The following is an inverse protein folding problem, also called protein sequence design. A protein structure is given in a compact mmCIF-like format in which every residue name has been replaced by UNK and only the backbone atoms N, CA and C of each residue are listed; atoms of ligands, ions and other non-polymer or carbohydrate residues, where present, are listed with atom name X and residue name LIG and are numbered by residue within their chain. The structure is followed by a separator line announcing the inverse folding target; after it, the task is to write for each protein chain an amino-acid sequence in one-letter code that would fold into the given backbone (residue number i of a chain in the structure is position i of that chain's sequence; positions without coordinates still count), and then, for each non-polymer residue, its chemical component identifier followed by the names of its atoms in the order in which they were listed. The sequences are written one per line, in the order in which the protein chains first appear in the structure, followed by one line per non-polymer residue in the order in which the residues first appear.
data_IF_318842285754
#
_entry.id   IF_318842285754
#
_cell.length_a   1.000
_cell.length_b   1.000
_cell.length_c   1.000
_cell.angle_alpha   90.00
_cell.angle_beta   90.00
_cell.angle_gamma   90.00
#
_symmetry.space_group_name_H-M   'P 1'
#
loop_
_entity.id
_entity.type
_entity.pdbx_description
1 polymer ?
#
# COMPACT_ATOMS: atom_id res chain seq x y z
N UNK A 1 -6.75 17.38 15.39
CA UNK A 1 -6.02 16.30 14.66
C UNK A 1 -5.41 16.62 13.25
N UNK A 2 -4.28 16.46 12.84
CA UNK A 2 -3.89 16.78 11.42
C UNK A 2 -4.84 17.13 10.59
N UNK A 3 -4.78 18.10 9.95
CA UNK A 3 -5.68 18.79 8.63
C UNK A 3 -5.64 17.45 7.48
N UNK A 4 -6.81 17.07 7.29
CA UNK A 4 -7.06 15.99 6.52
C UNK A 4 -7.16 16.38 5.03
N UNK A 5 -5.59 16.49 4.14
CA UNK A 5 -5.75 17.18 2.48
C UNK A 5 -6.54 16.23 1.91
N UNK A 6 -7.82 17.45 1.26
CA UNK A 6 -8.37 16.76 0.21
C UNK A 6 -8.19 17.25 -1.26
N UNK A 7 -9.16 16.84 -1.99
CA UNK A 7 -9.22 16.61 -3.59
C UNK A 7 -8.95 18.24 -3.70
N UNK A 8 -9.98 18.59 -2.98
CA UNK A 8 -10.08 20.77 -3.48
C UNK A 8 -8.86 21.31 -2.83
N UNK A 9 -8.20 20.90 -2.22
CA UNK A 9 -6.89 21.43 -1.51
C UNK A 9 -5.46 21.40 -2.79
N UNK A 10 -5.56 20.25 -3.41
CA UNK A 10 -4.58 19.88 -4.67
C UNK A 10 -6.03 19.70 -5.88
N UNK A 11 -5.59 20.85 -6.46
CA UNK A 11 -6.50 21.20 -7.83
C UNK A 11 -5.59 20.27 -8.99
N UNK A 12 -6.13 19.28 -9.54
CA UNK A 12 -5.82 18.22 -10.62
C UNK A 12 -6.61 18.27 -12.07
N UNK A 13 -6.99 19.47 -12.64
CA UNK A 13 -8.02 19.62 -13.45
C UNK A 13 -8.00 18.29 -14.75
N UNK A 14 -6.64 18.16 -14.72
CA UNK A 14 -6.36 17.21 -16.29
C UNK A 14 -6.36 15.90 -15.73
N UNK A 15 -6.13 15.76 -14.46
CA UNK A 15 -5.16 14.05 -13.56
C UNK A 15 -6.33 13.32 -12.93
N UNK A 16 -7.50 14.48 -12.34
CA UNK A 16 -8.32 14.36 -11.24
C UNK A 16 -9.63 13.19 -11.81
N UNK A 17 -9.80 13.36 -13.38
CA UNK A 17 -10.95 12.39 -13.68
C UNK A 17 -10.46 10.91 -13.96
N UNK A 18 -9.16 10.55 -13.81
CA UNK A 18 -8.25 9.40 -14.67
C UNK A 18 -7.96 8.96 -13.21
N UNK A 19 -7.54 9.66 -11.92
CA UNK A 19 -7.50 9.47 -10.28
C UNK A 19 -8.76 8.70 -9.89
N UNK A 20 -9.93 9.52 -10.37
CA UNK A 20 -11.70 8.75 -9.97
C UNK A 20 -11.92 7.57 -10.66
N UNK A 21 -11.69 7.33 -12.08
CA UNK A 21 -11.72 5.93 -12.41
C UNK A 21 -10.45 4.78 -11.71
N UNK A 22 -9.81 5.09 -11.61
CA UNK A 22 -8.34 4.18 -10.93
C UNK A 22 -8.92 3.51 -9.23
N UNK A 23 -9.83 5.00 -9.11
CA UNK A 23 -10.37 4.36 -7.57
C UNK A 23 -11.56 3.08 -8.10
N UNK A 24 -12.17 3.10 -9.23
CA UNK A 24 -13.20 2.48 -9.25
C UNK A 24 -12.21 1.25 -9.72
N UNK A 25 -11.62 1.01 -10.42
CA UNK A 25 -10.46 -0.28 -10.92
C UNK A 25 -9.90 -0.78 -9.49
N UNK A 26 -9.40 -0.32 -8.46
CA UNK A 26 -8.97 -0.41 -7.06
C UNK A 26 -10.29 -1.03 -5.97
N UNK A 27 -11.34 -0.23 -6.38
CA UNK A 27 -12.44 -1.33 -5.23
C UNK A 27 -13.25 -2.15 -6.00
N UNK A 28 -13.90 -1.68 -7.79
CA UNK A 28 -15.06 -2.89 -8.00
C UNK A 28 -14.13 -3.23 -9.52
N UNK A 29 -12.95 -3.39 -9.95
CA UNK A 29 -12.07 -3.82 -11.15
C UNK A 29 -11.07 -5.00 -10.82
N UNK A 30 -9.80 -4.80 -11.55
CA UNK A 30 -8.99 -5.93 -10.99
C UNK A 30 -8.11 -5.93 -9.83
N UNK A 31 -7.84 -4.60 -8.79
CA UNK A 31 -7.52 -4.14 -7.55
C UNK A 31 -6.68 -3.45 -7.35
N UNK A 32 -5.66 -2.99 -8.51
CA UNK A 32 -3.94 -2.14 -8.76
C UNK A 32 -4.05 -1.58 -9.69
N UNK A 33 -3.21 -0.61 -10.01
CA UNK A 33 -3.11 0.02 -10.67
C UNK A 33 -1.31 0.41 -10.80
N UNK A 34 -0.55 0.45 -11.81
CA UNK A 34 0.56 0.92 -11.55
C UNK A 34 0.92 2.33 -12.61
N UNK A 35 1.35 3.19 -11.88
CA UNK A 35 1.02 4.79 -12.49
C UNK A 35 2.76 5.49 -12.26
N UNK A 36 3.02 5.58 -13.58
CA UNK A 36 4.13 5.89 -14.38
C UNK A 36 4.39 7.40 -14.92
N UNK A 37 5.58 8.24 -14.66
CA UNK A 37 6.10 9.24 -15.84
C UNK A 37 5.93 10.19 -14.66
N UNK A 38 5.60 9.91 -13.15
CA UNK A 38 6.00 11.02 -11.92
C UNK A 38 7.54 11.30 -11.90
N UNK A 39 7.82 13.05 -12.32
CA UNK A 39 9.38 12.97 -12.40
C UNK A 39 10.00 13.21 -10.76
N UNK A 40 9.95 12.18 -10.26
CA UNK A 40 9.91 11.67 -8.86
C UNK A 40 11.84 12.12 -8.44
N UNK A 41 12.36 11.90 -8.77
CA UNK A 41 14.06 11.83 -9.09
C UNK A 41 14.06 13.59 -9.36
N UNK A 42 13.58 14.24 -9.74
CA UNK A 42 13.52 15.70 -9.91
C UNK A 42 13.14 16.67 -8.93
N UNK A 43 12.40 15.48 -8.38
CA UNK A 43 11.75 16.46 -7.18
C UNK A 43 12.36 16.63 -5.64
N UNK A 44 12.45 17.51 -4.73
CA UNK A 44 13.51 17.55 -3.35
C UNK A 44 11.97 16.25 -2.77
N UNK A 45 12.06 15.58 -1.89
CA UNK A 45 11.61 14.79 -0.82
C UNK A 45 9.97 15.34 -0.46
N UNK A 46 9.96 16.75 -0.06
CA UNK A 46 8.99 17.59 0.25
C UNK A 46 8.10 17.48 -0.75
N UNK A 47 8.68 17.87 -2.11
CA UNK A 47 7.60 17.48 -2.96
C UNK A 47 7.66 16.48 -3.27
N UNK A 48 7.62 15.65 -3.62
CA UNK A 48 7.19 14.46 -3.78
C UNK A 48 6.64 14.04 -2.56
N UNK A 49 6.56 14.34 -1.03
CA UNK A 49 5.56 13.83 -0.36
C UNK A 49 4.62 14.73 -0.63
N UNK A 50 3.92 16.26 -1.18
CA UNK A 50 3.39 16.36 -1.33
C UNK A 50 2.31 16.43 -2.54
N UNK A 51 3.10 15.69 -3.71
CA UNK A 51 2.55 15.10 -4.58
C UNK A 51 1.93 14.02 -4.44
N UNK A 52 2.66 13.00 -3.95
CA UNK A 52 2.04 11.82 -3.73
C UNK A 52 0.68 11.89 -2.28
N UNK A 53 0.68 13.03 -1.33
CA UNK A 53 -0.55 12.79 -0.40
C UNK A 53 -1.92 13.88 -1.42
N UNK A 54 -1.16 14.53 -2.19
CA UNK A 54 -2.10 15.30 -3.06
C UNK A 54 -2.90 14.67 -4.39
N UNK A 55 -1.91 13.57 -5.22
CA UNK A 55 -2.34 12.59 -5.65
C UNK A 55 -3.53 11.78 -4.77
N UNK A 56 -3.44 11.00 -3.63
CA UNK A 56 -4.11 10.12 -2.85
C UNK A 56 -5.45 10.88 -2.28
N UNK A 57 -5.48 12.13 -2.07
CA UNK A 57 -6.69 12.46 -2.11
C UNK A 57 -7.66 12.47 -2.67
N UNK A 58 -7.35 12.60 -4.44
CA UNK A 58 -8.16 12.28 -5.46
C UNK A 58 -8.60 10.77 -5.15
N UNK A 59 -7.69 9.91 -4.71
CA UNK A 59 -8.51 8.56 -5.19
C UNK A 59 -9.66 7.90 -3.16
N UNK A 60 -8.93 8.69 -2.55
CA UNK A 60 -9.32 8.41 -0.68
C UNK A 60 -8.88 9.48 0.25
N UNK A 61 -9.14 8.87 1.37
CA UNK A 61 -8.58 9.49 2.63
C UNK A 61 -7.27 8.92 2.91
N UNK A 62 -6.28 9.87 3.91
CA UNK A 62 -5.47 9.20 4.20
C UNK A 62 -5.46 8.55 5.62
N UNK A 63 -4.78 7.52 6.23
CA UNK A 63 -4.73 6.77 7.17
C UNK A 63 -3.69 6.58 8.23
N UNK A 64 -3.69 7.39 9.04
CA UNK A 64 -2.32 7.23 10.05
C UNK A 64 -1.90 5.84 10.01
N UNK A 65 0.06 5.90 9.68
CA UNK A 65 0.30 4.25 9.63
C UNK A 65 1.12 3.98 10.43
N UNK A 66 0.75 4.47 11.73
CA UNK A 66 1.64 3.71 12.98
C UNK A 66 0.90 4.61 13.98
N UNK A 67 1.30 4.82 15.34
CA UNK A 67 1.08 5.39 16.54
C UNK A 67 1.76 6.61 16.71
N UNK A 68 2.28 7.01 16.06
CA UNK A 68 3.00 7.87 16.03
C UNK A 68 1.85 9.10 14.78
N UNK A 69 1.13 9.02 14.18
CA UNK A 69 0.61 9.63 13.47
C UNK A 69 0.98 9.64 12.16
N UNK A 70 2.21 8.95 11.33
CA UNK A 70 2.33 9.44 10.37
C UNK A 70 1.74 8.76 9.34
N UNK A 71 1.23 9.75 8.52
CA UNK A 71 0.54 9.80 7.45
C UNK A 71 1.72 9.06 5.88
N UNK A 72 2.82 8.96 6.02
CA UNK A 72 4.03 9.10 5.18
C UNK A 72 4.71 7.68 5.75
N UNK A 73 5.05 6.07 5.64
CA UNK A 73 6.10 6.16 5.71
C UNK A 73 6.81 5.47 4.61
N UNK A 74 8.59 5.28 5.14
CA UNK A 74 9.79 4.99 4.45
C UNK A 74 9.77 3.88 4.29
N UNK A 75 9.60 3.11 3.39
CA UNK A 75 9.83 1.71 3.22
C UNK A 75 11.68 1.49 2.67
N UNK A 76 12.41 1.05 3.49
CA UNK A 76 14.12 1.42 3.27
C UNK A 76 14.53 0.31 4.12
N UNK A 77 15.41 -0.15 3.86
CA UNK A 77 16.39 -1.03 5.00
C UNK A 77 17.42 0.01 5.75
N UNK A 78 17.23 0.01 7.14
CA UNK A 78 17.78 0.77 7.64
C UNK A 78 19.06 -0.23 8.94
N UNK A 79 19.69 -1.22 8.18
CA UNK A 79 20.14 -2.20 8.68
C UNK A 79 19.63 -2.99 10.11
N UNK A 80 18.66 -3.11 10.35
CA UNK A 80 17.67 -3.65 11.67
C UNK A 80 17.54 -5.05 11.09
N UNK A 81 17.31 -6.02 12.39
CA UNK A 81 17.31 -7.05 11.85
C UNK A 81 15.98 -7.56 12.35
N UNK A 82 15.18 -9.05 11.42
CA UNK A 82 13.88 -9.17 12.09
C UNK A 82 13.56 -9.96 13.12
N UNK A 83 14.71 -10.17 13.63
CA UNK A 83 14.77 -11.14 15.08
C UNK A 83 14.09 -10.35 16.18
N UNK A 84 14.51 -8.93 15.98
CA UNK A 84 14.00 -8.22 16.80
C UNK A 84 12.43 -7.84 16.66
N UNK A 85 11.63 -8.39 17.83
CA UNK A 85 9.77 -8.04 17.44
C UNK A 85 9.66 -6.87 17.48
N UNK A 86 10.47 -5.68 17.53
CA UNK A 86 9.97 -4.13 17.45
C UNK A 86 10.01 -3.86 16.25
N UNK A 87 11.34 -4.44 15.54
CA UNK A 87 11.32 -4.36 14.11
C UNK A 87 10.13 -4.43 13.48
N UNK A 88 9.81 -3.48 12.39
CA UNK A 88 8.95 -3.63 11.07
C UNK A 88 9.62 -4.36 9.97
N UNK A 89 9.16 -5.09 9.61
CA UNK A 89 9.70 -5.90 8.01
C UNK A 89 10.07 -5.03 7.10
N UNK A 90 9.76 -3.66 6.81
CA UNK A 90 9.70 -2.43 6.32
C UNK A 90 11.00 -1.70 5.99
N UNK A 91 11.53 -1.90 7.39
CA UNK A 91 12.85 -1.34 7.61
C UNK A 91 14.12 -2.18 7.50
N UNK A 92 13.79 -3.73 6.70
CA UNK A 92 14.95 -4.15 6.49
C UNK A 92 15.08 -4.75 5.13
N UNK A 93 15.90 -5.32 4.68
CA UNK A 93 16.48 -5.75 3.70
C UNK A 93 15.25 -7.44 3.28
N UNK A 94 15.01 -8.27 3.83
CA UNK A 94 14.47 -9.19 3.96
C UNK A 94 12.78 -9.31 2.90
N UNK A 95 12.94 -10.23 3.05
CA UNK A 95 11.53 -10.59 1.71
C UNK A 95 10.21 -10.30 2.71
N UNK A 96 9.46 -9.36 2.65
CA UNK A 96 7.80 -9.52 3.16
C UNK A 96 7.19 -10.22 2.58
N UNK A 97 6.32 -11.37 3.45
CA UNK A 97 5.88 -12.04 3.04
C UNK A 97 4.13 -11.61 2.76
N UNK A 98 3.19 -11.97 1.98
CA UNK A 98 2.11 -11.17 1.17
C UNK A 98 0.98 -11.17 2.28
N UNK A 99 0.76 -10.34 2.43
CA UNK A 99 -0.40 -9.56 3.34
C UNK A 99 -0.95 -8.87 2.92
N UNK A 100 -2.31 -8.02 3.94
CA UNK A 100 -3.17 -7.40 3.57
C UNK A 100 -3.32 -6.05 4.65
N UNK A 101 -3.12 -4.84 4.01
CA UNK A 101 -3.00 -3.78 5.23
C UNK A 101 -4.66 -3.42 6.25
N UNK A 102 -4.37 -2.99 6.71
CA UNK A 102 -6.24 -2.45 7.26
C UNK A 102 -6.75 -0.78 6.67
N UNK A 103 -6.71 -1.23 5.50
CA UNK A 103 -6.86 0.11 4.83
C UNK A 103 -7.86 -0.63 3.47
N UNK A 104 -8.59 0.25 2.86
CA UNK A 104 -9.08 -0.15 1.42
C UNK A 104 -8.17 -0.09 0.31
N UNK A 105 -6.69 0.46 0.32
CA UNK A 105 -6.28 0.30 -0.80
C UNK A 105 -4.83 0.89 0.31
N UNK A 106 -3.82 0.37 -0.37
CA UNK A 106 -2.30 1.04 -0.05
C UNK A 106 -1.88 1.45 -1.41
N UNK A 107 -0.64 2.77 -1.37
CA UNK A 107 0.38 3.15 -2.38
C UNK A 107 1.49 3.14 -2.02
N UNK A 108 2.14 2.98 -3.33
CA UNK A 108 3.83 2.79 -3.10
C UNK A 108 4.04 3.77 -3.95
N UNK A 109 5.24 5.05 -3.72
CA UNK A 109 6.47 5.74 -4.41
C UNK A 109 7.12 5.59 -4.49
N UNK A 110 7.85 4.39 -5.91
CA UNK A 110 9.28 4.37 -5.81
C UNK A 110 10.14 5.67 -5.52
N UNK A 111 11.38 6.39 -4.66
CA UNK A 111 12.18 7.51 -5.29
C UNK A 111 13.39 7.13 -5.37
N UNK A 112 13.77 5.83 -4.79
CA UNK A 112 14.97 5.31 -5.37
C UNK A 112 14.33 3.83 -5.62
N UNK A 113 15.20 3.34 -6.88
CA UNK A 113 15.06 2.07 -6.90
C UNK A 113 16.44 1.43 -6.45
N UNK A 114 16.20 0.11 -6.14
CA UNK A 114 17.20 -0.93 -5.37
C UNK A 114 18.31 -1.50 -6.97
N UNK A 115 19.35 -1.48 -6.51
CA UNK A 115 20.32 -2.29 -7.15
C UNK A 115 19.58 -3.49 -7.85
N UNK A 116 19.36 -4.50 -6.76
CA UNK A 116 19.01 -5.61 -6.85
C UNK A 116 18.45 -6.06 -5.61
N UNK A 117 17.43 -6.54 -6.09
CA UNK A 117 15.73 -6.80 -5.59
C UNK A 117 15.15 -5.80 -5.61
N UNK A 118 14.07 -6.06 -4.43
CA UNK A 118 13.25 -5.08 -4.00
C UNK A 118 11.86 -4.64 -5.40
N UNK A 119 11.36 -5.72 -5.62
CA UNK A 119 10.30 -6.20 -6.42
C UNK A 119 9.47 -6.18 -5.38
N UNK A 120 8.03 -5.84 -6.31
CA UNK A 120 6.75 -5.81 -5.46
C UNK A 120 5.95 -6.95 -6.24
N UNK A 121 5.82 -7.69 -5.29
CA UNK A 121 4.51 -8.83 -5.67
C UNK A 121 3.29 -8.48 -4.95
N UNK A 122 2.25 -9.06 -6.14
CA UNK A 122 0.88 -8.85 -5.74
C UNK A 122 0.47 -10.08 -5.96
N UNK A 123 -1.36 -10.07 -4.98
CA UNK A 123 -1.79 -11.41 -5.16
C UNK A 123 -3.09 -11.45 -5.59
N UNK A 124 -3.59 -11.83 -5.95
CA UNK A 124 -5.51 -11.43 -5.87
C UNK A 124 -6.00 -12.65 -4.88
N UNK A 125 -6.10 -12.41 -4.03
CA UNK A 125 -7.27 -13.26 -2.38
C UNK A 125 -8.74 -14.04 -3.20
N UNK A 126 -9.23 -13.29 -4.05
CA UNK A 126 -10.34 -13.57 -5.22
C UNK A 126 -9.91 -14.92 -6.28
N UNK A 127 -8.76 -14.59 -6.22
CA UNK A 127 -7.82 -15.62 -7.90
C UNK A 127 -7.67 -17.12 -6.91
N UNK A 128 -6.98 -16.40 -5.64
CA UNK A 128 -6.60 -17.84 -4.64
C UNK A 128 -8.06 -18.53 -4.38
N UNK A 129 -8.87 -17.94 -3.82
CA UNK A 129 -10.37 -18.22 -3.59
C UNK A 129 -10.83 -19.43 -4.56
N UNK A 130 -10.98 -18.85 -5.69
CA UNK A 130 -11.45 -19.75 -7.01
C UNK A 130 -10.57 -20.90 -7.44
N UNK A 131 -9.36 -20.67 -7.21
CA UNK A 131 -8.51 -22.19 -7.28
C UNK A 131 -8.42 -23.12 -6.74
N UNK A 132 -8.66 -22.63 -5.36
CA UNK A 132 -8.82 -23.54 -4.13
C UNK A 132 -10.59 -24.26 -4.48
N UNK A 133 -10.93 -23.77 -4.88
CA UNK A 133 -12.25 -24.42 -5.16
C UNK A 133 -12.68 -25.23 -6.45
N UNK A 134 -12.28 -24.53 -7.42
CA UNK A 134 -11.29 -25.34 -8.97
C UNK A 134 -10.72 -26.92 -8.62
N UNK A 135 -10.06 -26.68 -7.80
CA UNK A 135 -9.05 -27.44 -7.26
C UNK A 135 -10.17 -28.83 -6.09
N UNK A 136 -11.34 -28.62 -5.90
CA UNK A 136 -12.04 -29.46 -5.07
C UNK A 136 -11.62 -29.61 -4.08
N UNK A 137 -11.42 -28.37 -3.17
CA UNK A 137 -11.26 -27.97 -1.49
C UNK A 137 -11.71 -26.86 -1.02
N UNK A 138 -13.29 -27.19 -1.17
CA UNK A 138 -14.34 -26.39 -0.22
C UNK A 138 -14.14 -25.85 1.05
N UNK A 139 -13.36 -27.23 1.76
CA UNK A 139 -12.92 -27.32 2.91
C UNK A 139 -11.68 -26.26 3.60
N UNK A 140 -10.93 -26.04 2.25
CA UNK A 140 -9.45 -24.99 2.93
C UNK A 140 -10.67 -23.59 2.75
N UNK A 141 -11.55 -23.42 1.40
CA UNK A 141 -11.73 -22.14 1.28
C UNK A 141 -12.66 -21.78 2.66
N UNK A 142 -13.26 -22.81 2.99
CA UNK A 142 -14.10 -22.49 4.43
C UNK A 142 -13.61 -22.38 5.08
N UNK A 143 -11.97 -22.82 5.74
CA UNK A 143 -11.01 -22.38 6.90
C UNK A 143 -10.84 -21.05 6.57
N UNK A 144 -10.10 -20.64 5.72
CA UNK A 144 -9.81 -19.40 5.59
C UNK A 144 -10.62 -18.12 5.95
N UNK A 145 -11.67 -18.39 6.08
CA UNK A 145 -13.04 -17.32 6.68
C UNK A 145 -13.22 -17.53 8.01
N UNK A 146 -12.16 -18.67 8.73
CA UNK A 146 -11.90 -18.76 10.19
C UNK A 146 -11.56 -18.23 10.78
N UNK A 147 -11.47 -16.90 12.09
CA UNK A 147 -11.21 -16.18 12.55
C UNK A 147 -9.52 -16.37 12.83
N UNK A 148 -8.81 -15.40 12.88
CA UNK A 148 -7.32 -15.62 12.75
C UNK A 148 -6.65 -14.62 13.72
N UNK A 149 -5.66 -14.83 14.71
CA UNK A 149 -5.32 -14.21 15.83
C UNK A 149 -4.39 -12.74 15.04
N UNK A 150 -4.85 -11.72 15.25
CA UNK A 150 -3.93 -10.68 14.78
C UNK A 150 -2.76 -10.37 15.99
N UNK A 151 -1.85 -10.26 16.34
CA UNK A 151 -0.82 -9.37 16.75
C UNK A 151 -0.56 -8.03 16.58
N UNK A 152 -0.79 -7.10 17.61
CA UNK A 152 -0.50 -5.67 17.06
C UNK A 152 0.77 -5.24 17.43
N UNK A 153 1.59 -5.88 17.48
CA UNK A 153 3.13 -5.86 17.82
C UNK A 153 3.39 -4.07 18.82
N UNK A 154 2.29 -4.50 19.74
CA UNK A 154 2.82 -2.86 20.90
C UNK A 154 2.03 -1.73 20.40
N UNK A 155 1.02 -1.70 19.06
CA UNK A 155 0.13 -0.83 18.81
C UNK A 155 -1.71 -0.74 19.46
#
# INVERSE_FOLDING_TARGET
GAAVLSAADFPLPTLAPRLRQLRQELIAGRGFELMRGLPLHLWSRKKAAAAFLGIGAHIGAARSQNAAGHLLGHVRDLGLASDDPTVRLYQTRERQTFHADSCDAVALACLVQAETGGESLLVSTLTVWNEILAIGRPDLAAALLQPVAVDRRGE
#
